data_IF_367784453170
#
_entry.id   IF_367784453170
#
_cell.length_a   1.000
_cell.length_b   1.000
_cell.length_c   1.000
_cell.angle_alpha   90.00
_cell.angle_beta   90.00
_cell.angle_gamma   90.00
#
_symmetry.space_group_name_H-M   'P 1'
#
loop_
_entity.id
_entity.type
_entity.pdbx_description
1 polymer ?
#
# COMPACT_ATOMS: atom_id res chain seq x y z
N UNK A 1 18.67 11.29 1.16
CA UNK A 1 17.47 10.59 1.40
C UNK A 1 16.50 11.09 2.29
N UNK A 2 15.51 11.27 1.24
CA UNK A 2 14.18 11.76 1.66
C UNK A 2 13.31 11.05 2.40
N UNK A 3 12.48 10.94 3.12
CA UNK A 3 11.92 9.98 4.69
C UNK A 3 10.84 8.89 3.79
N UNK A 4 11.66 7.65 3.80
CA UNK A 4 10.63 6.51 3.53
C UNK A 4 9.15 6.53 4.27
N UNK A 5 7.89 5.75 3.16
CA UNK A 5 6.80 6.20 3.84
C UNK A 5 6.84 4.35 3.67
N UNK A 6 6.12 4.28 4.47
CA UNK A 6 5.85 2.35 4.60
C UNK A 6 4.37 1.82 4.88
N UNK A 7 3.78 0.82 4.22
CA UNK A 7 2.56 0.44 4.21
C UNK A 7 1.95 -1.18 4.40
N UNK A 8 1.93 -1.15 6.34
CA UNK A 8 1.73 -2.63 6.74
C UNK A 8 0.31 -3.15 6.07
N UNK A 9 -0.02 -4.16 5.63
CA UNK A 9 -1.53 -5.16 5.30
C UNK A 9 -1.49 -6.12 6.11
N UNK A 10 -3.05 -6.59 6.17
CA UNK A 10 -3.53 -7.99 6.97
C UNK A 10 -4.83 -8.47 6.37
N UNK A 11 -5.14 -9.54 6.36
CA UNK A 11 -6.19 -10.04 6.23
C UNK A 11 -6.60 -11.25 7.05
N UNK A 12 -7.81 -11.38 7.34
CA UNK A 12 -8.84 -12.05 8.28
C UNK A 12 -9.42 -12.96 7.90
N UNK A 13 -9.27 -14.31 8.23
CA UNK A 13 -10.70 -15.31 7.63
C UNK A 13 -11.10 -15.84 9.39
N UNK A 14 -11.48 -15.53 10.08
CA UNK A 14 -11.77 -15.71 11.44
C UNK A 14 -12.81 -14.66 11.65
N UNK A 15 -14.23 -15.74 12.10
CA UNK A 15 -14.98 -14.98 12.51
C UNK A 15 -14.81 -13.73 13.52
N UNK A 16 -14.77 -12.55 13.13
CA UNK A 16 -13.56 -11.60 13.44
C UNK A 16 -12.38 -11.54 13.83
N UNK A 17 -11.40 -10.99 13.63
CA UNK A 17 -11.53 -9.51 14.20
C UNK A 17 -10.16 -8.65 12.88
N UNK A 18 -9.95 -7.70 12.70
CA UNK A 18 -9.68 -6.14 11.93
C UNK A 18 -8.61 -6.09 11.47
N UNK A 19 -7.94 -5.71 11.11
CA UNK A 19 -6.72 -5.43 10.06
C UNK A 19 -5.80 -4.09 10.11
N UNK A 20 -4.38 -4.20 10.09
CA UNK A 20 -3.31 -2.82 10.31
C UNK A 20 -2.79 -2.79 9.64
N UNK A 21 -2.63 -1.25 9.02
CA UNK A 21 -1.76 -0.86 7.93
C UNK A 21 -0.94 0.18 9.14
N UNK A 22 -0.03 0.88 8.59
CA UNK A 22 0.83 1.64 8.96
C UNK A 22 1.76 2.80 7.81
N UNK A 23 1.36 3.96 7.74
CA UNK A 23 2.11 5.01 7.04
C UNK A 23 2.42 6.13 7.35
N UNK A 24 3.89 6.92 7.46
CA UNK A 24 4.46 7.63 7.93
C UNK A 24 5.86 8.08 8.05
N UNK A 25 6.55 9.02 7.97
CA UNK A 25 7.84 9.20 8.02
C UNK A 25 8.47 8.48 9.28
N UNK A 26 10.08 7.86 9.30
CA UNK A 26 10.60 7.16 10.55
C UNK A 26 10.47 8.63 11.42
N UNK A 27 9.39 7.69 12.45
CA UNK A 27 9.24 8.44 13.83
C UNK A 27 8.09 8.97 13.60
N UNK A 28 7.03 8.78 12.49
CA UNK A 28 5.63 9.80 13.10
C UNK A 28 4.80 8.28 13.01
N UNK A 29 3.71 8.48 13.42
CA UNK A 29 2.45 7.79 13.77
C UNK A 29 2.10 7.03 12.45
N UNK A 30 1.88 5.53 12.21
CA UNK A 30 1.93 5.16 11.26
C UNK A 30 -0.16 4.31 10.75
N UNK A 31 -0.37 4.98 10.21
CA UNK A 31 -2.39 4.55 9.35
C UNK A 31 -2.57 3.13 9.13
N UNK A 32 -3.81 2.89 9.55
CA UNK A 32 -4.30 1.56 9.60
C UNK A 32 -5.49 0.97 8.40
N UNK A 33 -4.71 -0.02 7.09
CA UNK A 33 -6.09 -0.41 6.13
C UNK A 33 -6.92 -1.97 6.49
N UNK A 34 -7.73 -2.06 6.48
CA UNK A 34 -8.44 -3.24 6.99
C UNK A 34 -9.44 -4.49 6.26
N UNK A 35 -8.90 -5.02 6.09
CA UNK A 35 -9.62 -6.06 4.85
C UNK A 35 -10.00 -7.62 5.85
N UNK A 36 -11.84 -7.00 5.75
CA UNK A 36 -12.34 -8.38 6.46
C UNK A 36 -13.05 -8.92 5.61
N UNK A 37 -12.91 -10.49 5.68
CA UNK A 37 -13.63 -11.78 4.60
C UNK A 37 -14.33 -12.18 6.05
N UNK A 38 -15.83 -12.50 5.22
CA UNK A 38 -16.62 -13.34 6.29
C UNK A 38 -16.36 -14.95 5.72
N UNK A 39 -16.39 -15.73 6.95
CA UNK A 39 -16.23 -17.63 6.40
C UNK A 39 -16.95 -17.45 5.18
N UNK A 40 -18.29 -16.80 5.45
CA UNK A 40 -19.00 -17.30 4.05
C UNK A 40 -18.67 -16.59 2.50
N UNK A 41 -17.84 -15.50 2.61
CA UNK A 41 -17.26 -14.84 1.46
C UNK A 41 -15.77 -15.49 0.91
N UNK A 42 -15.53 -16.41 1.83
CA UNK A 42 -13.88 -17.07 1.47
C UNK A 42 -13.76 -17.24 -0.16
N UNK A 43 -12.90 -16.62 -0.79
CA UNK A 43 -12.43 -16.99 -2.25
C UNK A 43 -13.88 -16.69 -3.03
N UNK A 44 -14.87 -16.00 -2.93
CA UNK A 44 -15.48 -15.81 -3.66
C UNK A 44 -15.59 -14.99 -4.80
N UNK A 45 -14.29 -14.36 -5.23
CA UNK A 45 -13.70 -13.44 -6.01
C UNK A 45 -14.33 -12.18 -5.92
N UNK A 46 -15.02 -11.60 -5.06
CA UNK A 46 -15.78 -10.26 -4.47
C UNK A 46 -14.66 -9.67 -4.18
N UNK A 47 -14.44 -8.33 -4.65
CA UNK A 47 -12.93 -7.64 -4.35
C UNK A 47 -13.80 -7.18 -3.30
N UNK A 48 -12.86 -6.87 -1.85
CA UNK A 48 -13.11 -6.44 -0.67
C UNK A 48 -12.33 -5.20 -0.01
N UNK A 49 -13.01 -4.10 0.27
CA UNK A 49 -12.84 -2.59 0.26
C UNK A 49 -12.35 -2.91 1.93
N UNK A 50 -10.81 -2.09 1.87
CA UNK A 50 -10.22 -2.19 3.10
C UNK A 50 -10.81 -0.12 3.56
N UNK A 51 -10.18 -0.39 4.81
CA UNK A 51 -10.87 1.03 5.72
C UNK A 51 -9.89 1.38 6.39
N UNK A 52 -9.28 2.74 7.04
CA UNK A 52 -10.01 3.47 6.01
C UNK A 52 -9.39 3.88 4.87
N UNK A 53 -9.74 4.85 4.33
CA UNK A 53 -9.06 5.63 2.69
C UNK A 53 -7.29 5.96 3.24
N UNK A 54 -6.45 5.66 2.86
CA UNK A 54 -5.55 6.21 3.25
C UNK A 54 -4.52 7.49 2.15
N UNK A 55 -3.73 8.55 3.10
CA UNK A 55 -3.79 9.81 2.63
C UNK A 55 -1.60 9.40 2.39
N UNK A 56 -1.20 9.32 0.95
CA UNK A 56 0.12 9.87 0.59
C UNK A 56 0.55 10.80 0.18
N UNK A 57 1.40 11.25 1.03
CA UNK A 57 1.99 12.62 1.12
C UNK A 57 3.42 12.70 0.63
N UNK A 58 4.11 13.17 -0.51
CA UNK A 58 5.28 13.17 -1.14
C UNK A 58 5.68 14.43 -1.34
N UNK A 59 6.81 15.16 -0.96
CA UNK A 59 7.38 16.09 -1.43
C UNK A 59 8.44 16.00 -1.85
N UNK A 60 9.34 17.07 -2.79
CA UNK A 60 9.99 17.52 -3.80
C UNK A 60 10.34 19.05 -3.39
N UNK A 61 12.03 19.33 -3.11
CA UNK A 61 12.51 20.77 -3.07
C UNK A 61 13.69 20.89 -4.01
N UNK A 62 13.63 21.55 -4.96
CA UNK A 62 14.50 22.10 -5.81
C UNK A 62 15.32 23.42 -5.73
N UNK A 63 16.77 23.52 -6.26
CA UNK A 63 17.00 25.17 -5.89
C UNK A 63 16.88 25.48 -7.35
N UNK A 64 16.48 26.83 -7.37
CA UNK A 64 15.92 27.60 -8.40
C UNK A 64 17.56 27.33 -10.03
N UNK A 65 17.68 26.62 -10.40
CA UNK A 65 18.38 26.46 -11.50
C UNK A 65 18.97 24.98 -11.31
N UNK A 66 18.47 24.00 -10.47
CA UNK A 66 18.92 23.03 -10.47
C UNK A 66 17.01 21.72 -10.73
N UNK A 67 16.27 21.84 -11.40
CA UNK A 67 15.41 20.48 -11.26
C UNK A 67 16.05 19.22 -11.37
N UNK A 68 15.09 18.58 -10.11
CA UNK A 68 15.85 17.15 -10.05
C UNK A 68 14.19 16.76 -10.05
N UNK A 69 14.53 15.63 -10.59
CA UNK A 69 12.77 14.60 -10.79
C UNK A 69 12.97 13.33 -9.81
N UNK A 70 12.02 13.35 -9.08
CA UNK A 70 11.27 13.00 -7.94
C UNK A 70 10.71 11.55 -8.47
N UNK A 71 11.22 10.41 -8.02
CA UNK A 71 10.44 9.15 -8.45
C UNK A 71 9.70 8.63 -7.21
N UNK A 72 8.59 8.05 -6.91
CA UNK A 72 8.23 7.00 -6.12
C UNK A 72 8.00 5.71 -6.68
N UNK A 73 8.69 5.05 -5.67
CA UNK A 73 8.31 3.64 -6.18
C UNK A 73 7.85 2.84 -4.19
N UNK A 74 7.64 1.34 -4.81
CA UNK A 74 7.12 0.88 -4.25
C UNK A 74 7.73 -0.70 -3.67
N UNK A 75 8.16 -1.44 -2.39
CA UNK A 75 8.56 -2.37 -2.41
C UNK A 75 7.38 -3.33 -1.66
N UNK A 76 6.67 -4.65 -3.36
CA UNK A 76 5.93 -5.51 -2.18
C UNK A 76 6.21 -6.87 -2.26
N UNK A 77 7.46 -6.84 -2.72
CA UNK A 77 8.07 -8.38 -2.67
C UNK A 77 7.97 -9.42 -1.37
N UNK A 78 7.69 -8.67 -0.06
CA UNK A 78 7.49 -9.57 0.60
C UNK A 78 6.02 -9.71 1.06
N UNK A 79 5.45 -11.40 0.85
CA UNK A 79 4.20 -11.27 1.06
C UNK A 79 3.33 -10.95 2.45
N UNK A 80 1.76 -11.16 2.49
CA UNK A 80 1.54 -11.19 3.83
C UNK A 80 1.50 -12.84 4.65
N UNK A 81 1.79 -12.68 5.49
CA UNK A 81 2.19 -14.02 6.34
C UNK A 81 1.19 -14.40 7.64
N UNK A 82 0.05 -15.48 7.72
CA UNK A 82 -0.29 -16.05 8.50
C UNK A 82 0.18 -17.44 8.88
N UNK A 83 1.01 -17.18 10.38
CA UNK A 83 2.20 -18.05 10.75
C UNK A 83 2.71 -18.87 9.36
N UNK A 84 2.90 -19.97 8.85
CA UNK A 84 3.62 -20.84 7.95
C UNK A 84 2.98 -20.37 6.52
N UNK A 85 1.30 -20.07 6.57
CA UNK A 85 0.67 -19.57 5.12
C UNK A 85 0.86 -18.09 4.53
N UNK A 86 1.02 -17.99 3.13
CA UNK A 86 1.21 -16.56 2.71
C UNK A 86 0.27 -16.02 1.80
N UNK A 87 0.04 -14.93 1.60
CA UNK A 87 -0.85 -14.36 0.94
C UNK A 87 0.07 -13.25 -0.62
N UNK A 88 -0.08 -13.69 -1.31
CA UNK A 88 0.42 -12.26 -2.52
C UNK A 88 0.71 -11.09 -2.39
N UNK A 89 1.08 -10.20 -2.11
CA UNK A 89 0.85 -8.21 -2.05
C UNK A 89 -0.10 -8.57 -3.65
N UNK A 90 -0.12 -8.93 -4.97
CA UNK A 90 -0.47 -9.42 -6.36
C UNK A 90 -1.90 -9.41 -6.29
N UNK A 91 -2.38 -9.98 -5.16
CA UNK A 91 -4.18 -9.54 -4.98
C UNK A 91 -4.41 -8.29 -4.19
N UNK A 92 -3.67 -7.33 -4.24
CA UNK A 92 -4.20 -5.54 -3.55
C UNK A 92 -4.32 -5.05 -4.39
N UNK A 93 -5.02 -4.13 -4.69
CA UNK A 93 -5.16 -2.67 -5.41
C UNK A 93 -5.70 -1.51 -4.64
N UNK A 94 -5.38 -0.50 -5.76
CA UNK A 94 -5.85 0.38 -4.89
C UNK A 94 -6.79 1.42 -5.67
N UNK A 95 -7.26 2.36 -5.78
CA UNK A 95 -8.07 3.09 -6.40
C UNK A 95 -7.64 4.77 -5.61
N UNK A 96 -7.21 6.38 -6.62
CA UNK A 96 -6.83 6.82 -6.12
C UNK A 96 -7.93 7.93 -6.17
N UNK A 97 -7.94 8.34 -5.52
CA UNK A 97 -9.30 9.74 -5.22
C UNK A 97 -9.35 11.05 -6.08
N UNK A 98 -8.02 11.60 -5.17
CA UNK A 98 -7.42 12.76 -5.95
C UNK A 98 -6.39 12.62 -7.60
N UNK A 99 -6.25 11.77 -7.90
CA UNK A 99 -5.40 10.84 -8.83
C UNK A 99 -4.09 11.82 -9.67
N UNK A 100 -3.70 12.57 -8.39
CA UNK A 100 -2.54 12.71 -8.12
C UNK A 100 -1.02 11.87 -8.20
N UNK A 101 -1.09 10.74 -7.75
CA UNK A 101 -0.34 9.41 -7.44
C UNK A 101 -1.47 8.58 -8.33
N UNK A 102 -1.44 7.83 -9.60
CA UNK A 102 -2.19 7.05 -10.12
C UNK A 102 -2.87 5.83 -9.68
N UNK A 103 -4.14 5.18 -9.58
CA UNK A 103 -4.55 3.90 -9.34
C UNK A 103 -3.93 2.74 -10.09
N UNK A 104 -3.89 1.74 -9.21
CA UNK A 104 -2.69 0.51 -9.48
C UNK A 104 -2.86 -1.08 -8.77
N UNK A 105 -2.10 -1.11 -8.74
CA UNK A 105 -2.03 -3.14 -8.17
C UNK A 105 -0.47 -3.34 -7.98
N UNK A 106 -0.27 -4.05 -6.93
CA UNK A 106 0.91 -4.34 -6.26
C UNK A 106 1.42 -5.64 -7.17
N UNK A 107 2.86 -5.52 -8.04
CA UNK A 107 3.09 -6.40 -8.63
C UNK A 107 3.91 -7.19 -8.08
N UNK A 108 4.18 -7.10 -6.61
CA UNK A 108 5.41 -8.32 -5.81
C UNK A 108 6.57 -7.80 -5.97
N UNK A 109 7.21 -6.77 -6.96
CA UNK A 109 8.72 -7.01 -7.04
C UNK A 109 9.02 -5.89 -5.41
N UNK A 110 10.11 -5.86 -5.38
CA UNK A 110 10.75 -4.62 -4.71
C UNK A 110 11.05 -3.60 -5.28
N UNK A 111 10.79 -3.26 -6.29
CA UNK A 111 11.00 -1.89 -6.66
C UNK A 111 10.07 -1.68 -7.74
N UNK A 112 8.49 -1.62 -8.13
CA UNK A 112 7.38 -1.10 -8.47
C UNK A 112 7.57 0.21 -8.89
N UNK A 113 7.42 1.13 -9.83
CA UNK A 113 7.50 2.16 -10.35
C UNK A 113 5.86 2.84 -9.75
N UNK A 114 5.83 4.01 -9.24
CA UNK A 114 4.35 4.35 -9.30
C UNK A 114 4.06 5.99 -9.69
N UNK A 115 4.88 6.74 -9.24
CA UNK A 115 4.33 7.99 -10.38
C UNK A 115 6.07 9.05 -10.20
N UNK A 116 6.44 9.83 -10.83
CA UNK A 116 7.79 10.73 -10.88
C UNK A 116 6.72 11.97 -11.08
N UNK A 117 7.23 13.31 -10.29
CA UNK A 117 7.70 14.15 -10.50
C UNK A 117 8.43 15.20 -10.18
N UNK A 118 8.99 16.28 -11.50
CA UNK A 118 10.09 17.41 -11.09
C UNK A 118 9.40 18.62 -10.54
N UNK A 119 10.64 19.41 -10.17
CA UNK A 119 10.26 21.14 -9.40
C UNK A 119 10.03 20.28 -8.13
N UNK A 120 9.95 21.83 -7.72
CA UNK A 120 9.79 22.25 -6.34
C UNK A 120 8.01 21.74 -6.05
N UNK A 121 7.71 20.60 -5.45
CA UNK A 121 6.33 20.02 -5.28
C UNK A 121 6.05 19.38 -4.35
N UNK A 122 4.43 19.97 -3.54
CA UNK A 122 3.65 18.45 -2.52
C UNK A 122 2.85 18.35 -3.36
N UNK A 123 2.68 17.09 -3.42
CA UNK A 123 1.89 15.74 -4.35
C UNK A 123 1.43 15.16 -3.11
N UNK A 124 0.15 15.19 -2.89
CA UNK A 124 -0.90 14.12 -2.03
C UNK A 124 -1.92 13.32 -2.76
N UNK A 125 -2.43 12.37 -2.37
CA UNK A 125 -3.24 12.01 -2.74
C UNK A 125 -4.09 10.71 -1.63
N UNK A 126 -5.65 10.42 -1.67
CA UNK A 126 -6.03 9.31 -0.94
C UNK A 126 -6.31 8.26 -1.62
N UNK A 127 -5.58 7.15 -1.23
CA UNK A 127 -6.11 5.71 -1.82
C UNK A 127 -6.48 4.81 -1.09
N UNK A 128 -7.54 4.02 -2.16
CA UNK A 128 -8.71 3.29 -1.56
C UNK A 128 -7.98 1.90 -1.94
N UNK A 129 -7.76 0.75 -1.31
CA UNK A 129 -7.38 -0.32 -0.87
C UNK A 129 -8.54 -1.55 -1.11
N UNK A 130 -8.56 -2.43 -2.22
CA UNK A 130 -9.23 -3.43 -2.54
C UNK A 130 -8.24 -5.01 -2.61
N UNK A 131 -8.93 -5.73 -1.64
CA UNK A 131 -8.01 -7.09 -1.98
C UNK A 131 -9.64 -8.39 -2.49
N UNK A 132 -8.75 -8.48 -3.59
CA UNK A 132 -9.73 -9.60 -4.49
C UNK A 132 -10.34 -10.45 -4.45
N UNK A 133 -9.97 -11.27 -3.44
CA UNK A 133 -10.55 -12.33 -2.69
C UNK A 133 -10.87 -13.72 -3.63
N UNK A 134 -9.85 -13.80 -4.47
CA UNK A 134 -9.66 -14.48 -5.25
C UNK A 134 -9.21 -16.00 -5.10
N UNK A 135 -8.63 -16.43 -4.37
CA UNK A 135 -7.89 -17.42 -3.34
C UNK A 135 -8.40 -18.10 -1.98
N UNK A 136 -8.38 -19.08 -2.26
CA UNK A 136 -8.75 -19.90 -1.01
C UNK A 136 -7.65 -19.41 0.12
N UNK A 137 -7.08 -18.79 1.12
CA UNK A 137 -6.62 -18.62 2.00
C UNK A 137 -6.76 -19.74 3.61
N UNK A 138 -6.00 -19.93 3.88
CA UNK A 138 -6.31 -21.16 5.01
C UNK A 138 -6.71 -19.21 6.54
N UNK A 139 -7.71 -20.40 7.25
CA UNK A 139 -8.20 -19.60 8.31
C UNK A 139 -7.34 -18.55 8.97
N UNK A 140 -7.57 -17.36 9.64
CA UNK A 140 -6.24 -16.66 10.03
C UNK A 140 -6.11 -15.36 9.67
N UNK A 141 -5.15 -14.93 9.91
CA UNK A 141 -4.37 -13.29 9.97
C UNK A 141 -3.58 -13.27 9.35
N UNK A 142 -3.32 -12.82 7.46
CA UNK A 142 -2.22 -12.30 7.41
C UNK A 142 -1.77 -11.71 7.51
N UNK A 143 -0.42 -10.64 7.74
CA UNK A 143 -0.09 -9.64 7.90
C UNK A 143 1.14 -9.60 7.23
N UNK A 144 1.48 -8.48 6.44
CA UNK A 144 2.80 -7.96 5.49
C UNK A 144 2.97 -6.61 5.70
N UNK A 145 4.01 -6.18 5.27
CA UNK A 145 4.72 -5.03 4.35
C UNK A 145 4.96 -4.11 3.88
N UNK A 146 4.39 -3.12 2.60
CA UNK A 146 5.14 -2.78 1.49
C UNK A 146 5.92 -1.11 1.79
N UNK A 147 7.04 -1.08 1.57
CA UNK A 147 7.64 0.36 1.55
C UNK A 147 7.83 0.93 0.37
N UNK A 148 7.38 2.47 0.35
CA UNK A 148 7.33 3.28 -0.21
C UNK A 148 8.62 4.46 -0.44
N UNK A 149 9.29 3.85 -1.51
CA UNK A 149 10.80 4.94 -1.53
C UNK A 149 10.68 6.02 -2.47
N UNK A 150 10.73 6.87 -1.83
CA UNK A 150 11.21 8.31 -2.58
C UNK A 150 12.60 8.19 -3.26
N UNK A 151 12.80 8.70 -4.57
CA UNK A 151 14.34 8.53 -4.70
C UNK A 151 14.22 9.94 -5.55
N UNK A 152 15.59 10.77 -5.57
CA UNK A 152 15.85 12.09 -6.31
C UNK A 152 17.65 11.31 -6.75
N UNK A 153 17.92 11.96 -7.67
CA UNK A 153 19.28 12.22 -7.89
C UNK A 153 19.67 13.53 -7.22
#
# INVERSE_FOLDING_TARGET
MAPSQAAKFKISNKPAPGVTLSIGPGGARIGEVAFKIKARDLGNGIALRGKPDMKITVANRATPGNSRVAVLSVDSSIPLRNGSHTAPFTSISWVARDNNIPSGRYDGSSNQFLFSFANSQLVEDRHRFFYDNTGILEVGTYTGRVTYTLTMP
#
